data_IF_928270495076
#
_entry.id   IF_928270495076
#
_cell.length_a   1.000
_cell.length_b   1.000
_cell.length_c   1.000
_cell.angle_alpha   90.00
_cell.angle_beta   90.00
_cell.angle_gamma   90.00
#
_symmetry.space_group_name_H-M   'P 1'
#
loop_
_entity.id
_entity.type
_entity.pdbx_description
1 polymer ?
#
# COMPACT_ATOMS: atom_id res chain seq x y z
N UNK A 1 -3.22 14.54 -15.96
CA UNK A 1 -2.89 15.91 -16.09
C UNK A 1 -1.93 16.41 -15.07
N UNK A 2 -2.59 16.65 -13.75
CA UNK A 2 -1.17 17.53 -12.58
C UNK A 2 -0.32 16.34 -12.64
N UNK A 3 0.20 15.06 -12.84
CA UNK A 3 1.42 14.68 -13.18
C UNK A 3 2.23 14.93 -14.15
N UNK A 4 1.78 15.27 -15.12
CA UNK A 4 2.46 15.59 -16.37
C UNK A 4 2.63 17.16 -15.93
N UNK A 5 2.02 17.92 -15.34
CA UNK A 5 2.26 19.48 -15.26
C UNK A 5 3.24 19.59 -13.56
N UNK A 6 3.07 18.65 -12.77
CA UNK A 6 4.21 18.82 -12.25
C UNK A 6 5.86 18.02 -12.57
N UNK A 7 5.88 17.58 -13.31
CA UNK A 7 6.96 16.75 -14.20
C UNK A 7 7.52 17.86 -14.94
N UNK A 8 6.87 18.76 -15.56
CA UNK A 8 7.36 20.34 -16.32
C UNK A 8 7.83 21.22 -15.64
N UNK A 9 7.04 21.29 -14.29
CA UNK A 9 7.68 22.47 -13.13
C UNK A 9 8.64 22.00 -11.91
N UNK A 10 8.52 20.91 -12.19
CA UNK A 10 9.27 20.37 -10.93
C UNK A 10 11.10 20.79 -11.40
N UNK A 11 11.83 20.87 -11.78
CA UNK A 11 12.82 21.42 -12.90
C UNK A 11 13.51 22.80 -12.50
N UNK A 12 11.55 23.89 -12.71
CA UNK A 12 11.94 25.26 -12.99
C UNK A 12 11.66 25.96 -11.57
N UNK A 13 10.69 25.57 -10.85
CA UNK A 13 10.02 25.71 -9.57
C UNK A 13 10.85 26.05 -8.14
N UNK A 14 11.89 27.39 -8.26
CA UNK A 14 13.23 27.22 -7.45
C UNK A 14 12.59 28.57 -6.32
N UNK A 15 11.59 29.53 -6.84
CA UNK A 15 10.54 30.26 -5.43
C UNK A 15 10.18 29.70 -4.22
N UNK A 16 10.02 29.80 -3.63
CA UNK A 16 9.36 29.84 -2.10
C UNK A 16 7.91 29.75 -2.42
N UNK A 17 7.15 30.56 -2.95
CA UNK A 17 6.10 30.67 -3.43
C UNK A 17 5.51 29.79 -4.07
N UNK A 18 6.16 29.45 -5.43
CA UNK A 18 5.38 28.57 -6.51
C UNK A 18 5.40 26.96 -5.57
N UNK A 19 6.80 27.02 -5.20
CA UNK A 19 6.98 25.36 -4.06
C UNK A 19 6.23 25.06 -3.52
N UNK A 20 5.64 25.88 -2.16
CA UNK A 20 4.19 25.77 -1.54
C UNK A 20 3.11 25.86 -2.03
N UNK A 21 2.55 26.38 -3.31
CA UNK A 21 1.72 26.06 -3.88
C UNK A 21 1.39 24.79 -4.89
N UNK A 22 2.65 24.22 -5.79
CA UNK A 22 3.21 23.09 -6.10
C UNK A 22 2.62 22.03 -4.84
N UNK A 23 3.43 22.06 -3.61
CA UNK A 23 3.13 21.06 -2.46
C UNK A 23 1.97 20.93 -2.03
N UNK A 24 0.78 22.44 -1.92
CA UNK A 24 -0.45 21.85 -1.55
C UNK A 24 -0.79 21.20 -2.52
N UNK A 25 -1.19 21.53 -3.52
CA UNK A 25 -1.90 21.08 -4.77
C UNK A 25 -1.70 19.26 -4.96
N UNK A 26 -0.06 18.96 -5.21
CA UNK A 26 0.61 17.62 -4.51
C UNK A 26 -0.19 16.81 -3.70
N UNK A 27 -0.08 17.57 -2.19
CA UNK A 27 -1.23 17.00 -1.49
C UNK A 27 -2.38 16.76 -1.18
N UNK A 28 -2.94 17.65 -2.15
CA UNK A 28 -4.35 17.35 -2.43
C UNK A 28 -4.84 16.39 -3.56
N UNK A 29 -3.93 15.90 -4.49
CA UNK A 29 -3.43 15.05 -5.60
C UNK A 29 -3.35 13.20 -4.84
N UNK A 30 -2.33 13.20 -3.59
CA UNK A 30 -1.58 12.03 -3.00
C UNK A 30 -3.44 11.77 -2.22
N UNK A 31 -3.99 12.96 -1.40
CA UNK A 31 -5.03 12.41 -0.96
C UNK A 31 -6.05 11.79 -1.45
N UNK A 32 -6.14 12.08 -3.02
CA UNK A 32 -7.20 12.00 -3.66
C UNK A 32 -6.56 10.82 -4.49
N UNK A 33 -5.96 10.41 -4.51
CA UNK A 33 -5.08 9.33 -4.92
C UNK A 33 -5.05 7.82 -4.18
N UNK A 34 -5.05 8.28 -3.06
CA UNK A 34 -5.53 7.42 -1.70
C UNK A 34 -6.78 6.63 -1.81
N UNK A 35 -7.79 8.25 -1.50
CA UNK A 35 -8.85 7.81 -1.95
C UNK A 35 -9.90 6.95 -2.98
N UNK A 36 -8.89 7.08 -3.59
CA UNK A 36 -9.48 6.62 -5.48
C UNK A 36 -8.63 4.96 -5.21
N UNK A 37 -7.66 4.38 -4.00
CA UNK A 37 -7.33 3.61 -3.93
C UNK A 37 -7.92 2.71 -3.19
N UNK A 38 -8.68 3.34 -1.77
CA UNK A 38 -9.84 2.94 -1.32
C UNK A 38 -11.29 2.51 -1.24
N UNK A 39 -11.32 3.38 -2.77
CA UNK A 39 -12.90 3.00 -3.12
C UNK A 39 -12.44 1.74 -4.42
N UNK A 40 -11.50 1.05 -4.56
CA UNK A 40 -10.85 -0.28 -5.08
C UNK A 40 -11.37 0.60 -6.85
N UNK A 41 -11.38 1.81 -7.08
CA UNK A 41 -11.52 2.06 -8.27
C UNK A 41 -10.81 1.84 -9.34
N UNK A 42 -10.64 0.72 -10.78
CA UNK A 42 -9.34 0.47 -11.17
C UNK A 42 -9.47 1.82 -12.62
N UNK A 43 -8.55 2.27 -12.42
CA UNK A 43 -8.49 3.22 -13.91
C UNK A 43 -8.18 2.20 -14.93
N UNK A 44 -9.28 2.60 -16.12
CA UNK A 44 -8.78 2.09 -17.27
C UNK A 44 -7.13 1.94 -17.71
N UNK A 45 -7.01 1.05 -18.86
CA UNK A 45 -5.68 0.09 -18.94
C UNK A 45 -4.79 1.27 -19.32
N UNK A 46 -4.98 2.14 -20.15
CA UNK A 46 -4.63 3.46 -20.57
C UNK A 46 -4.05 3.90 -19.61
N UNK A 47 -5.37 4.70 -18.76
CA UNK A 47 -4.94 5.91 -17.40
C UNK A 47 -3.85 5.06 -16.54
N UNK A 48 -3.92 3.83 -16.67
CA UNK A 48 -2.96 2.69 -15.88
C UNK A 48 -1.71 2.61 -16.32
N UNK A 49 -1.75 2.53 -17.74
CA UNK A 49 0.00 2.72 -18.47
C UNK A 49 0.83 4.35 -18.32
N UNK A 50 -0.37 5.31 -18.42
CA UNK A 50 -0.22 6.39 -18.75
C UNK A 50 0.49 6.71 -16.88
N UNK A 51 0.06 6.47 -16.25
CA UNK A 51 0.22 6.80 -14.40
C UNK A 51 1.55 6.07 -14.21
N UNK A 52 2.03 4.67 -14.60
CA UNK A 52 2.92 4.02 -14.71
C UNK A 52 4.35 4.78 -15.09
N UNK A 53 4.03 5.36 -16.33
CA UNK A 53 4.89 5.80 -17.01
C UNK A 53 5.62 7.41 -16.41
N UNK A 54 4.71 8.20 -16.08
CA UNK A 54 4.67 9.49 -15.24
C UNK A 54 5.12 9.31 -14.11
N UNK A 55 4.91 8.19 -13.43
CA UNK A 55 5.25 8.12 -12.22
C UNK A 55 6.82 7.82 -12.52
N UNK A 56 7.01 6.84 -13.02
CA UNK A 56 8.47 6.36 -13.18
C UNK A 56 9.55 8.05 -14.05
N UNK A 57 8.77 8.31 -14.52
CA UNK A 57 9.45 9.78 -14.59
C UNK A 57 9.51 10.95 -13.54
N UNK A 58 8.63 11.00 -13.15
CA UNK A 58 8.60 12.03 -11.97
C UNK A 58 10.04 11.32 -11.08
N UNK A 59 9.92 10.16 -10.43
CA UNK A 59 10.88 9.52 -9.87
C UNK A 59 12.47 9.98 -10.07
N UNK A 60 12.44 9.51 -11.62
CA UNK A 60 13.70 9.90 -12.70
C UNK A 60 14.14 11.02 -12.39
N UNK A 61 13.15 11.83 -12.38
CA UNK A 61 13.30 14.00 -12.47
C UNK A 61 13.86 13.68 -10.72
N UNK A 62 13.16 13.32 -9.65
CA UNK A 62 12.89 13.84 -8.57
C UNK A 62 15.05 13.15 -8.02
N UNK A 63 15.45 11.72 -8.80
CA UNK A 63 16.59 11.37 -8.74
C UNK A 63 17.61 12.57 -8.49
N UNK A 64 17.63 12.94 -10.55
CA UNK A 64 18.59 13.76 -11.10
C UNK A 64 18.43 14.89 -10.22
N UNK A 65 17.25 15.64 -9.93
CA UNK A 65 17.34 16.49 -8.61
C UNK A 65 17.94 16.58 -7.88
N UNK A 66 17.90 15.21 -7.00
CA UNK A 66 19.13 15.10 -6.01
C UNK A 66 20.32 14.84 -6.26
N UNK A 67 20.83 14.08 -7.55
CA UNK A 67 22.33 13.81 -7.86
C UNK A 67 22.99 15.23 -8.27
N UNK A 68 22.66 16.17 -8.80
CA UNK A 68 22.91 17.81 -8.61
C UNK A 68 23.10 18.41 -7.69
N UNK A 69 23.50 17.87 -6.64
CA UNK A 69 23.02 18.74 -5.64
C UNK A 69 24.62 18.26 -4.44
N UNK A 70 25.58 18.10 -4.45
CA UNK A 70 26.61 18.17 -3.54
C UNK A 70 26.69 20.14 -3.23
N UNK A 71 26.21 20.81 -4.30
CA UNK A 71 26.43 22.52 -3.45
C UNK A 71 24.99 23.05 -3.29
N UNK A 72 25.08 23.41 -1.65
CA UNK A 72 24.30 24.26 -1.06
C UNK A 72 22.85 25.16 -1.29
N UNK A 73 22.22 24.68 0.02
CA UNK A 73 21.12 25.02 0.44
C UNK A 73 20.09 25.30 -0.22
N UNK A 74 19.37 24.23 0.02
CA UNK A 74 17.79 24.30 -0.69
C UNK A 74 16.64 24.63 0.92
N UNK A 75 15.51 25.40 0.15
CA UNK A 75 14.40 25.46 1.29
C UNK A 75 13.82 24.15 1.84
N UNK A 76 13.59 24.05 2.77
CA UNK A 76 12.86 23.12 3.54
C UNK A 76 11.68 22.78 2.77
N UNK A 77 10.84 23.86 2.35
CA UNK A 77 9.96 23.14 0.96
C UNK A 77 10.13 22.68 -0.22
N UNK A 78 11.36 22.60 -0.28
CA UNK A 78 11.78 22.43 -1.94
C UNK A 78 12.05 20.56 -1.74
N UNK A 79 12.88 20.44 -0.35
CA UNK A 79 12.82 19.55 0.03
C UNK A 79 11.63 18.45 -0.05
N UNK A 80 10.78 19.23 0.91
CA UNK A 80 9.25 18.40 0.93
C UNK A 80 8.94 17.94 -0.19
N UNK A 81 8.48 19.19 -1.14
CA UNK A 81 8.14 18.54 -2.33
C UNK A 81 8.33 17.58 -3.28
N UNK A 82 9.88 17.45 -3.17
CA UNK A 82 10.75 16.31 -3.92
C UNK A 82 10.66 15.02 -2.89
N UNK A 83 10.27 15.04 -2.08
CA UNK A 83 9.41 13.88 -1.16
C UNK A 83 8.58 13.49 -1.64
N UNK A 84 7.52 14.25 -1.18
CA UNK A 84 5.95 14.14 -1.92
C UNK A 84 6.15 13.90 -2.79
N UNK A 85 6.85 14.22 -4.40
CA UNK A 85 6.37 13.72 -5.64
C UNK A 85 6.76 12.67 -5.82
N UNK A 86 8.39 11.85 -4.97
CA UNK A 86 8.58 10.64 -4.80
C UNK A 86 7.39 9.68 -4.14
N UNK A 87 6.45 10.38 -3.32
CA UNK A 87 5.28 9.48 -2.77
C UNK A 87 4.28 9.46 -3.54
N UNK A 88 4.07 10.50 -4.20
CA UNK A 88 2.78 10.54 -5.72
C UNK A 88 3.57 9.80 -6.51
N UNK A 89 4.58 9.73 -6.73
CA UNK A 89 5.00 8.64 -7.87
C UNK A 89 4.85 6.96 -7.56
N UNK A 90 5.21 7.05 -6.60
CA UNK A 90 5.14 5.56 -6.20
C UNK A 90 3.90 4.99 -5.33
N UNK A 91 2.91 5.94 -5.59
CA UNK A 91 1.36 5.89 -5.23
C UNK A 91 0.48 5.73 -6.49
N UNK A 92 1.04 6.55 -7.77
CA UNK A 92 1.02 6.23 -9.03
C UNK A 92 1.50 4.86 -9.64
N UNK A 93 2.55 4.36 -8.74
CA UNK A 93 3.18 3.00 -9.47
C UNK A 93 2.48 2.07 -8.78
N UNK A 94 1.83 1.86 -7.74
CA UNK A 94 0.82 1.20 -6.82
C UNK A 94 -0.26 1.28 -7.29
N UNK A 95 -0.76 1.90 -6.92
CA UNK A 95 -2.42 2.53 -8.34
C UNK A 95 -1.97 1.81 -9.62
N UNK A 96 -0.77 2.10 -10.42
CA UNK A 96 -0.94 1.67 -11.97
C UNK A 96 -0.90 -0.23 -11.71
N UNK A 97 -0.60 -0.49 -11.09
CA UNK A 97 -0.30 -2.10 -11.60
C UNK A 97 0.08 -3.21 -10.44
N UNK A 98 1.19 -3.00 -9.62
CA UNK A 98 1.43 -4.23 -8.78
C UNK A 98 1.02 -4.73 -7.61
N UNK A 99 0.25 -3.78 -6.97
CA UNK A 99 -1.25 -4.51 -5.56
C UNK A 99 -2.26 -5.19 -6.27
N UNK A 100 -2.90 -4.13 -7.35
CA UNK A 100 -4.22 -4.85 -7.52
C UNK A 100 -3.83 -5.51 -8.72
N UNK A 101 -2.99 -5.90 -9.49
CA UNK A 101 -2.10 -7.19 -10.39
C UNK A 101 -1.93 -8.43 -9.17
N UNK A 102 -1.02 -8.10 -8.16
CA UNK A 102 -0.89 -9.10 -7.21
C UNK A 102 -1.87 -9.86 -7.13
N UNK A 103 -3.21 -9.28 -6.57
CA UNK A 103 -4.42 -9.69 -5.64
C UNK A 103 -5.47 -10.47 -6.54
N UNK A 104 -5.46 -9.52 -7.91
CA UNK A 104 -5.72 -10.07 -9.08
C UNK A 104 -4.99 -11.47 -9.62
N UNK A 105 -4.22 -11.61 -9.16
CA UNK A 105 -3.03 -12.83 -9.89
C UNK A 105 -3.30 -13.41 -8.99
N UNK A 106 -3.62 -13.19 -7.49
CA UNK A 106 -3.74 -14.45 -6.21
C UNK A 106 -5.00 -15.01 -5.95
N UNK A 107 -6.20 -14.58 -6.97
CA UNK A 107 -7.35 -14.50 -7.12
C UNK A 107 -7.73 -15.52 -8.23
N UNK A 108 -6.86 -14.85 -9.31
CA UNK A 108 -6.53 -16.16 -10.67
C UNK A 108 -6.20 -16.68 -10.78
N UNK A 109 -4.89 -17.18 -10.01
CA UNK A 109 -4.41 -18.39 -9.56
C UNK A 109 -2.61 -18.12 -10.25
N UNK A 110 -2.54 -17.21 -10.81
CA UNK A 110 -1.44 -16.73 -11.59
C UNK A 110 -0.53 -16.38 -10.27
N UNK A 111 0.05 -17.58 -9.97
CA UNK A 111 1.31 -17.40 -8.69
C UNK A 111 2.43 -16.38 -9.21
N UNK A 112 2.68 -16.87 -10.32
CA UNK A 112 3.84 -16.50 -10.67
C UNK A 112 4.01 -14.65 -10.73
N UNK A 113 3.21 -14.46 -11.65
CA UNK A 113 3.10 -13.16 -12.12
C UNK A 113 2.56 -12.28 -10.43
N UNK A 114 2.45 -12.83 -9.67
CA UNK A 114 1.93 -12.29 -8.46
C UNK A 114 3.14 -12.06 -7.73
N UNK A 115 4.18 -13.83 -8.08
CA UNK A 115 5.05 -13.55 -6.76
C UNK A 115 6.39 -12.32 -7.81
N UNK A 116 6.35 -12.20 -8.84
CA UNK A 116 7.35 -11.37 -9.70
C UNK A 116 6.60 -9.57 -9.04
N UNK A 117 5.88 -9.84 -9.09
CA UNK A 117 5.35 -8.28 -8.97
C UNK A 117 5.32 -7.84 -7.23
N UNK A 118 5.30 -8.93 -6.36
CA UNK A 118 5.94 -9.22 -4.89
C UNK A 118 7.17 -8.46 -4.65
N UNK A 119 7.81 -9.45 -5.96
CA UNK A 119 9.87 -8.90 -5.35
C UNK A 119 9.94 -7.66 -6.28
N UNK A 120 9.29 -6.73 -6.90
CA UNK A 120 9.57 -5.73 -7.10
C UNK A 120 8.94 -4.80 -6.40
N UNK A 121 7.77 -5.01 -5.39
CA UNK A 121 7.04 -4.41 -3.90
C UNK A 121 8.00 -4.11 -2.98
N UNK A 122 8.87 -5.38 -2.93
CA UNK A 122 9.97 -5.84 -1.80
C UNK A 122 11.09 -4.52 -1.84
N UNK A 123 11.59 -4.83 -3.58
CA UNK A 123 12.77 -3.34 -3.27
C UNK A 123 12.11 -2.31 -3.19
N UNK A 124 10.99 -2.10 -3.67
CA UNK A 124 10.43 -0.18 -3.32
C UNK A 124 10.20 -0.22 -2.39
N UNK A 125 10.09 -1.28 -1.02
CA UNK A 125 9.99 -0.85 0.04
C UNK A 125 11.11 -1.23 0.72
N UNK A 126 11.98 -1.54 0.29
CA UNK A 126 13.33 -1.04 0.83
C UNK A 126 14.02 -0.13 0.56
N UNK A 127 14.20 0.47 -0.59
CA UNK A 127 14.54 1.44 -1.48
C UNK A 127 13.65 3.09 -0.20
N UNK A 128 12.16 2.63 -0.05
CA UNK A 128 11.68 4.08 0.40
C UNK A 128 12.15 3.84 2.04
N UNK A 129 12.12 2.76 2.57
CA UNK A 129 12.90 2.81 3.98
C UNK A 129 14.42 3.46 4.51
N UNK A 130 14.87 3.54 3.22
CA UNK A 130 16.33 4.17 3.21
C UNK A 130 16.61 5.73 2.52
N UNK A 131 15.32 6.31 2.34
CA UNK A 131 15.17 7.44 2.36
C UNK A 131 15.33 8.66 3.46
N UNK A 132 16.70 8.82 3.69
CA UNK A 132 16.88 9.86 4.90
C UNK A 132 15.79 11.24 4.67
N UNK A 133 15.91 11.91 6.14
CA UNK A 133 14.79 12.89 6.14
C UNK A 133 13.49 12.90 5.78
N UNK A 134 12.75 11.34 5.63
CA UNK A 134 11.55 11.67 5.61
C UNK A 134 10.55 12.21 6.29
N UNK A 135 9.60 13.31 6.69
CA UNK A 135 8.69 13.74 7.22
C UNK A 135 7.72 12.32 8.60
N UNK A 136 7.52 12.55 9.00
CA UNK A 136 6.37 11.57 10.45
C UNK A 136 5.46 11.00 9.67
N UNK A 137 4.82 11.99 8.74
CA UNK A 137 3.62 11.71 7.96
C UNK A 137 3.92 10.15 6.60
N UNK A 138 5.20 10.55 6.40
CA UNK A 138 5.71 9.98 5.07
C UNK A 138 6.16 8.52 5.70
N UNK A 139 6.71 8.62 6.99
CA UNK A 139 7.17 7.13 7.74
C UNK A 139 5.57 6.28 7.87
N UNK A 140 5.22 6.79 8.11
CA UNK A 140 3.86 6.40 8.78
C UNK A 140 2.50 5.98 7.46
N UNK A 141 2.72 6.36 6.44
CA UNK A 141 2.36 5.68 4.86
C UNK A 141 3.86 4.87 4.75
N UNK A 142 4.96 4.73 4.64
CA UNK A 142 5.86 3.95 4.42
C UNK A 142 5.33 2.47 5.13
N UNK A 143 5.33 2.33 6.77
CA UNK A 143 4.70 1.68 7.38
C UNK A 143 3.31 1.00 6.85
N UNK A 144 2.35 1.71 6.71
CA UNK A 144 0.89 1.32 6.04
C UNK A 144 1.37 0.56 4.57
N UNK A 145 2.05 1.09 3.78
CA UNK A 145 2.34 0.18 2.63
C UNK A 145 3.53 -1.06 2.82
N UNK A 146 3.85 -0.74 3.64
CA UNK A 146 4.80 -2.12 4.26
C UNK A 146 3.88 -3.19 4.85
N UNK A 147 2.59 -2.86 5.96
CA UNK A 147 1.37 -3.58 6.53
C UNK A 147 0.36 -4.64 5.09
N UNK A 148 0.61 -3.70 3.89
CA UNK A 148 -0.49 -4.10 2.94
C UNK A 148 0.90 -5.41 2.43
N UNK A 149 1.74 -5.23 2.21
CA UNK A 149 2.53 -5.72 1.16
C UNK A 149 2.82 -7.15 1.79
N UNK A 150 3.17 -6.89 3.18
CA UNK A 150 3.31 -8.33 4.15
C UNK A 150 1.93 -8.67 4.52
N UNK A 151 0.96 -8.64 4.26
CA UNK A 151 -0.05 -9.50 4.23
C UNK A 151 -0.68 -9.94 2.89
N UNK A 152 -0.36 -8.98 1.65
CA UNK A 152 -0.16 -9.57 0.17
C UNK A 152 0.59 -10.45 0.18
N UNK A 153 1.75 -10.99 0.80
CA UNK A 153 2.81 -11.69 1.10
C UNK A 153 2.26 -13.08 1.95
N UNK A 154 1.56 -13.34 2.79
CA UNK A 154 0.88 -14.16 3.51
C UNK A 154 -0.16 -14.73 2.55
N UNK A 155 -0.86 -13.78 1.70
CA UNK A 155 -2.11 -14.11 1.12
C UNK A 155 -1.50 -15.52 0.04
N UNK A 156 -0.82 -14.71 -0.46
CA UNK A 156 0.12 -15.53 -2.14
C UNK A 156 0.78 -16.99 -1.44
N UNK A 157 1.51 -16.75 -0.16
CA UNK A 157 2.23 -17.27 0.56
C UNK A 157 1.15 -18.99 0.84
N UNK A 158 -0.21 -18.61 1.25
CA UNK A 158 -1.12 -19.37 1.57
C UNK A 158 -1.49 -20.17 0.01
N UNK A 159 -1.59 -19.72 -0.81
CA UNK A 159 -2.20 -19.75 -1.89
C UNK A 159 -1.32 -20.81 -2.54
N UNK A 160 -0.12 -20.44 -2.27
CA UNK A 160 1.74 -21.55 -2.72
C UNK A 160 1.49 -22.76 -1.91
N UNK A 161 0.57 -22.95 -0.65
CA UNK A 161 0.94 -24.15 -0.20
C UNK A 161 1.77 -23.75 0.93
N UNK A 162 2.60 -22.35 1.11
CA UNK A 162 3.41 -22.61 2.09
C UNK A 162 2.86 -21.51 3.66
N UNK A 163 2.28 -22.63 4.11
CA UNK A 163 1.61 -21.37 5.55
C UNK A 163 3.00 -20.96 6.02
N UNK A 164 3.65 -21.75 6.25
CA UNK A 164 5.01 -21.57 6.82
C UNK A 164 5.68 -20.10 6.45
N UNK A 165 6.04 -20.08 5.72
CA UNK A 165 6.10 -18.26 5.05
C UNK A 165 5.08 -17.37 5.22
N UNK A 166 3.95 -17.66 4.86
CA UNK A 166 2.82 -16.98 5.25
C UNK A 166 2.88 -16.89 6.56
N UNK A 167 2.91 -17.65 8.11
CA UNK A 167 3.34 -17.40 9.03
C UNK A 167 4.24 -15.93 9.43
N UNK A 168 5.46 -16.45 9.11
CA UNK A 168 6.80 -15.75 9.13
C UNK A 168 6.15 -13.95 8.07
N UNK A 169 5.82 -14.19 7.21
CA UNK A 169 5.29 -12.70 6.63
C UNK A 169 4.12 -11.92 7.75
N UNK A 170 3.64 -12.19 8.62
CA UNK A 170 2.63 -11.96 9.65
C UNK A 170 2.99 -11.51 10.58
N UNK A 171 4.31 -12.21 11.10
CA UNK A 171 5.09 -11.93 12.18
C UNK A 171 6.07 -10.84 12.25
N UNK A 172 6.09 -10.82 10.94
CA UNK A 172 6.52 -9.32 9.93
C UNK A 172 6.41 -8.53 10.50
N UNK A 173 4.65 -8.68 9.76
CA UNK A 173 3.68 -7.06 9.92
C UNK A 173 4.16 -6.70 11.59
N UNK A 174 4.03 -7.69 12.57
CA UNK A 174 3.78 -7.02 13.98
C UNK A 174 3.04 -5.97 14.40
N UNK A 175 3.57 -4.85 15.19
CA UNK A 175 3.14 -3.82 15.24
C UNK A 175 2.72 -2.69 14.05
N UNK A 176 3.23 -3.18 12.92
CA UNK A 176 2.71 -2.09 11.88
C UNK A 176 1.08 -2.96 11.58
N UNK A 177 0.72 -3.71 12.17
CA UNK A 177 -0.81 -4.04 11.92
C UNK A 177 -2.09 -2.87 12.94
N UNK A 178 -1.12 -2.32 13.98
CA UNK A 178 -2.13 -2.05 14.98
C UNK A 178 -2.10 -0.39 14.29
N UNK A 179 -1.73 0.19 13.46
CA UNK A 179 -1.01 1.87 13.27
C UNK A 179 -2.56 1.99 11.86
N UNK A 180 -2.86 0.63 11.64
CA UNK A 180 -3.65 0.54 10.26
C UNK A 180 -5.13 1.93 10.16
N UNK A 181 -5.44 2.52 8.92
CA UNK A 181 -6.83 3.20 9.19
C UNK A 181 -8.09 2.27 9.04
N UNK A 182 -9.06 2.39 9.37
CA UNK A 182 -10.37 1.20 8.96
C UNK A 182 -10.16 0.96 7.87
N UNK A 183 -10.11 1.48 6.83
CA UNK A 183 -10.17 0.66 5.88
C UNK A 183 -9.04 -0.53 5.54
N UNK A 184 -7.61 0.18 5.62
CA UNK A 184 -6.61 -0.90 5.48
C UNK A 184 -6.97 -1.79 6.22
N UNK A 185 -7.58 -2.38 7.28
CA UNK A 185 -7.70 -3.03 8.58
C UNK A 185 -8.56 -4.29 8.06
N UNK A 186 -10.03 -3.80 7.88
CA UNK A 186 -10.92 -4.10 6.83
C UNK A 186 -10.43 -5.14 5.82
N UNK A 187 -9.93 -4.26 4.80
CA UNK A 187 -8.94 -5.58 3.60
C UNK A 187 -7.96 -5.88 4.26
N UNK A 188 -7.57 -6.00 5.37
CA UNK A 188 -6.41 -7.08 5.66
C UNK A 188 -7.19 -8.48 6.61
N UNK A 189 -8.44 -7.34 7.08
CA UNK A 189 -8.91 -8.84 7.88
C UNK A 189 -9.64 -9.87 6.96
N UNK A 190 -10.11 -9.32 5.91
CA UNK A 190 -10.65 -9.82 4.68
C UNK A 190 -10.09 -10.92 3.80
N UNK A 191 -8.85 -11.03 3.97
CA UNK A 191 -7.33 -11.66 3.25
C UNK A 191 -7.32 -12.74 4.05
N UNK A 192 -7.34 -12.38 5.33
CA UNK A 192 -7.17 -13.22 6.85
C UNK A 192 -8.63 -14.16 7.13
N UNK A 193 -9.66 -13.79 6.89
CA UNK A 193 -10.90 -14.52 6.76
C UNK A 193 -10.68 -15.62 5.82
N UNK A 194 -10.53 -14.96 4.90
CA UNK A 194 -9.98 -16.26 3.32
C UNK A 194 -9.70 -17.17 3.97
N UNK A 195 -8.42 -17.18 4.15
CA UNK A 195 -6.99 -18.23 4.36
C UNK A 195 -7.99 -18.85 5.90
N UNK A 196 -8.39 -18.09 6.68
CA UNK A 196 -9.37 -19.15 7.81
C UNK A 196 -10.36 -20.12 7.24
N UNK A 197 -10.94 -19.62 6.34
CA UNK A 197 -12.37 -20.19 6.01
C UNK A 197 -11.85 -21.61 4.94
N UNK A 198 -10.63 -21.08 3.88
CA UNK A 198 -10.24 -22.48 3.75
C UNK A 198 -8.79 -23.39 3.96
N UNK A 199 -9.00 -23.20 5.14
CA UNK A 199 -8.32 -24.43 6.24
C UNK A 199 -9.10 -24.82 6.66
N UNK A 200 -10.35 -24.23 7.10
CA UNK A 200 -11.57 -24.88 7.76
C UNK A 200 -12.05 -25.90 6.96
N UNK A 201 -12.13 -25.49 5.26
CA UNK A 201 -12.62 -26.48 4.50
C UNK A 201 -12.04 -27.65 4.42
N UNK A 202 -10.43 -26.93 4.39
CA UNK A 202 -9.14 -28.45 4.41
C UNK A 202 -9.09 -29.15 6.06
N UNK A 203 -10.06 -29.08 6.66
CA UNK A 203 -9.76 -29.50 7.75
C UNK A 203 -8.85 -29.25 8.81
N UNK A 204 -7.98 -28.32 8.80
CA UNK A 204 -7.55 -27.75 9.75
C UNK A 204 -7.63 -26.74 10.43
N UNK A 205 -8.38 -27.22 11.09
CA UNK A 205 -9.64 -26.40 12.21
C UNK A 205 -8.16 -25.18 13.61
N UNK A 206 -7.56 -25.81 13.64
CA UNK A 206 -6.56 -24.80 15.06
C UNK A 206 -6.06 -23.88 14.01
N UNK A 207 -5.12 -24.16 12.70
CA UNK A 207 -4.79 -22.97 11.70
C UNK A 207 -5.83 -21.89 11.52
N UNK A 208 -6.91 -23.21 11.07
CA UNK A 208 -8.23 -21.74 10.91
C UNK A 208 -8.66 -20.84 11.86
N UNK A 209 -8.88 -21.63 13.23
CA UNK A 209 -8.94 -20.58 14.47
C UNK A 209 -8.35 -19.75 14.38
N UNK A 210 -6.90 -19.22 13.96
CA UNK A 210 -5.84 -18.82 14.39
C UNK A 210 -5.67 -17.37 13.30
N UNK A 211 -5.98 -18.34 11.96
CA UNK A 211 -6.18 -16.93 10.71
C UNK A 211 -7.14 -16.31 11.68
N UNK A 212 -8.79 -17.20 11.62
CA UNK A 212 -9.79 -16.32 11.83
C UNK A 212 -9.91 -15.54 13.04
N UNK A 213 -9.32 -15.49 14.07
CA UNK A 213 -8.68 -14.60 15.19
C UNK A 213 -8.00 -13.40 15.08
N UNK A 214 -6.96 -13.34 14.25
CA UNK A 214 -6.05 -12.55 13.71
C UNK A 214 -7.29 -11.83 12.41
N UNK A 215 -7.85 -12.22 12.10
CA UNK A 215 -8.90 -10.87 10.80
C UNK A 215 -9.76 -9.94 12.10
N UNK A 216 -10.74 -11.63 12.85
CA UNK A 216 -11.48 -10.57 14.36
C UNK A 216 -10.66 -9.23 14.75
N UNK A 217 -9.10 -9.52 15.52
CA UNK A 217 -8.60 -8.91 15.82
C UNK A 217 -8.66 -7.44 15.38
N UNK A 218 -7.71 -7.47 14.01
CA UNK A 218 -7.79 -6.51 13.35
C UNK A 218 -9.01 -5.51 12.70
N UNK A 219 -10.48 -6.14 13.01
CA UNK A 219 -11.90 -5.47 12.83
C UNK A 219 -11.96 -5.03 14.14
N UNK A 220 -11.46 -5.58 15.39
CA UNK A 220 -11.91 -5.15 16.76
C UNK A 220 -11.42 -3.78 16.84
N UNK A 221 -9.82 -3.79 16.76
CA UNK A 221 -8.98 -2.71 17.44
C UNK A 221 -9.37 -1.56 16.66
N UNK A 222 -10.55 -1.28 15.54
CA UNK A 222 -11.20 -0.11 14.86
C UNK A 222 -12.44 0.13 15.35
N UNK A 223 -12.62 1.57 15.55
CA UNK A 223 -13.66 1.54 16.42
C UNK A 223 -15.18 1.43 15.28
N UNK A 224 -16.32 0.71 16.00
CA UNK A 224 -17.00 0.03 15.14
C UNK A 224 -17.84 1.43 13.87
N UNK A 225 -18.18 2.31 14.59
CA UNK A 225 -18.48 3.73 13.70
C UNK A 225 -17.92 3.54 12.66
N UNK A 226 -16.84 3.58 12.79
CA UNK A 226 -15.43 4.09 11.67
C UNK A 226 -15.47 2.93 10.34
N UNK A 227 -16.33 1.67 10.91
CA UNK A 227 -16.40 0.86 9.87
C UNK A 227 -17.23 0.71 8.89
N UNK A 228 -17.12 0.15 7.47
CA UNK A 228 -17.44 0.01 6.36
C UNK A 228 -19.07 -0.58 6.60
N UNK A 229 -19.68 -1.10 5.69
CA UNK A 229 -21.50 -1.64 5.59
C UNK A 229 -20.62 -3.31 5.31
N UNK A 230 -19.27 -3.14 4.69
CA UNK A 230 -19.28 -4.37 4.44
C UNK A 230 -18.41 -4.63 5.46
N UNK A 231 -17.40 -4.17 6.39
CA UNK A 231 -16.70 -4.24 7.59
C UNK A 231 -17.34 -4.78 8.19
N UNK A 232 -18.35 -4.56 8.82
CA UNK A 232 -19.50 -4.74 9.70
C UNK A 232 -20.27 -6.32 9.60
N UNK A 233 -20.53 -6.52 8.17
CA UNK A 233 -20.75 -7.91 7.74
C UNK A 233 -19.28 -8.72 7.92
N UNK A 234 -18.32 -8.19 7.40
CA UNK A 234 -17.24 -9.10 7.68
C UNK A 234 -17.12 -9.74 9.14
N UNK A 235 -17.32 -8.84 9.95
CA UNK A 235 -16.96 -8.59 11.49
C UNK A 235 -17.59 -10.22 11.94
N UNK A 236 -19.38 -9.99 11.24
CA UNK A 236 -20.40 -11.17 11.20
C UNK A 236 -19.92 -12.03 11.09
N UNK A 237 -19.56 -12.46 9.84
CA UNK A 237 -19.10 -14.00 9.10
C UNK A 237 -17.62 -14.62 9.93
N UNK A 238 -16.97 -13.48 10.49
CA UNK A 238 -16.11 -13.98 10.93
C UNK A 238 -16.54 -14.49 12.22
N UNK A 239 -17.26 -13.74 13.11
CA UNK A 239 -17.48 -14.86 14.89
C UNK A 239 -18.67 -16.01 13.88
N UNK A 240 -19.39 -15.60 13.28
CA UNK A 240 -20.24 -17.16 12.88
C UNK A 240 -19.17 -17.99 12.39
N UNK A 241 -18.20 -18.10 11.34
CA UNK A 241 -17.33 -19.32 11.23
C UNK A 241 -16.57 -19.69 12.56
N UNK A 242 -16.06 -18.52 13.57
CA UNK A 242 -15.50 -19.15 14.94
C UNK A 242 -16.36 -19.67 15.71
N UNK A 243 -17.61 -19.99 15.86
CA UNK A 243 -18.81 -20.59 16.44
C UNK A 243 -18.67 -22.10 16.14
N UNK A 244 -18.58 -22.47 14.73
CA UNK A 244 -18.72 -23.39 13.91
C UNK A 244 -17.37 -24.08 13.81
N UNK A 245 -16.06 -23.82 14.33
CA UNK A 245 -15.15 -24.38 13.89
C UNK A 245 -14.73 -25.02 15.58
#
# INVERSE_FOLDING_TARGET
EFATDLFSKLPTSCDSSSTDVLLSDLNHHITTANVLAENRIAPPLEVSRNLKDIGRKLWNECIKERRKRDNLLQSASRTQLLVRTRVLAFLAHALAREYRRARVCVESSDLDGALLSMAKAADYIDRLKKIDNLTTEDRVQVQKIEAEYLTMRCALSWKQGRLDVAEHMYAKAGDLLHDLDPSSAEHLADTFHGIGGDLLSKGDNEMALKWLRRALDLINDQALERLSTEGLELRISIHHELIQA
#
